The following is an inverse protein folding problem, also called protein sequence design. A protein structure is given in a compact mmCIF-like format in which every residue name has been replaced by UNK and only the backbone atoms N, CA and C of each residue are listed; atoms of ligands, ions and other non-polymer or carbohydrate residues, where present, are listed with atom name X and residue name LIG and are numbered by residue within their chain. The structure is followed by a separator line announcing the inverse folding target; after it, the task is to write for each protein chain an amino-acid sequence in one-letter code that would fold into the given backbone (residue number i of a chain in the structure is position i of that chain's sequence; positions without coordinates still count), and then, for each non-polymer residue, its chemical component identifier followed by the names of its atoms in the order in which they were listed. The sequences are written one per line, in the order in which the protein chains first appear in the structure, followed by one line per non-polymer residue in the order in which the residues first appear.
data_IF_699851732168
#
_entry.id   IF_699851732168
#
_cell.length_a   1.000
_cell.length_b   1.000
_cell.length_c   1.000
_cell.angle_alpha   90.00
_cell.angle_beta   90.00
_cell.angle_gamma   90.00
#
_symmetry.space_group_name_H-M   'P 1'
#
loop_
_entity.id
_entity.type
_entity.pdbx_description
1 polymer ?
#
# COMPACT_ATOMS: atom_id res chain seq x y z
N UNK A 1 9.72 -22.52 -9.54
CA UNK A 1 8.70 -22.34 -8.58
C UNK A 1 9.51 -21.04 -7.99
N UNK A 2 9.05 -20.13 -8.57
CA UNK A 2 9.70 -18.94 -8.15
C UNK A 2 8.78 -18.16 -6.82
N UNK A 3 9.40 -18.48 -5.59
CA UNK A 3 8.57 -17.56 -4.63
C UNK A 3 8.21 -16.12 -4.93
N UNK A 4 6.55 -15.22 -4.62
CA UNK A 4 6.41 -14.46 -5.26
C UNK A 4 7.05 -13.51 -3.85
N UNK A 5 7.44 -12.81 -3.77
CA UNK A 5 8.69 -12.02 -3.34
C UNK A 5 7.19 -10.43 -3.47
N UNK A 6 6.71 -10.27 -1.79
CA UNK A 6 6.02 -9.31 -1.95
C UNK A 6 6.99 -7.73 -1.52
N UNK A 7 7.70 -7.36 -2.89
CA UNK A 7 8.31 -6.17 -2.76
C UNK A 7 7.67 -4.97 -2.12
N UNK A 8 6.47 -5.30 -1.26
CA UNK A 8 5.89 -3.94 -0.50
C UNK A 8 6.79 -3.77 0.79
N UNK A 9 7.42 -2.22 0.90
CA UNK A 9 7.96 -1.97 1.99
C UNK A 9 6.44 -1.57 2.29
N UNK A 10 6.47 -1.88 3.75
CA UNK A 10 5.23 -1.37 5.04
C UNK A 10 5.02 -0.09 4.51
N UNK A 11 3.79 0.39 3.65
CA UNK A 11 2.99 1.71 3.28
C UNK A 11 3.34 2.06 4.34
N UNK A 12 3.63 3.33 4.79
CA UNK A 12 2.45 3.89 5.95
C UNK A 12 0.99 4.21 5.84
N UNK A 13 0.84 4.17 6.71
CA UNK A 13 -0.86 4.71 6.81
C UNK A 13 -0.80 6.09 6.43
N UNK A 14 0.29 7.23 6.19
CA UNK A 14 -0.12 8.21 6.30
C UNK A 14 0.91 8.71 4.70
N UNK A 15 1.09 7.67 3.84
CA UNK A 15 2.17 7.33 2.43
C UNK A 15 0.75 7.59 1.55
N UNK A 16 1.14 7.96 0.12
CA UNK A 16 -0.15 7.61 -0.66
C UNK A 16 -0.02 6.10 -0.67
N UNK A 17 -1.23 5.91 -1.53
CA UNK A 17 -2.16 4.50 -1.41
C UNK A 17 -1.06 4.02 -2.60
N UNK A 18 -0.38 2.70 -3.12
CA UNK A 18 0.02 2.18 -4.13
C UNK A 18 -0.89 1.82 -4.94
N UNK A 19 -1.94 2.05 -4.60
CA UNK A 19 -2.80 1.79 -5.65
C UNK A 19 -3.39 2.61 -6.76
N UNK A 20 -2.74 3.82 -6.80
CA UNK A 20 -2.43 4.65 -7.61
C UNK A 20 -3.46 5.64 -7.65
N UNK A 21 -4.63 5.85 -6.17
CA UNK A 21 -6.23 6.09 -6.22
C UNK A 21 -5.32 7.72 -5.69
N UNK A 22 -4.84 8.65 -5.55
CA UNK A 22 -4.05 9.86 -5.23
C UNK A 22 -4.30 10.28 -3.38
N UNK A 23 -5.23 9.43 -2.80
CA UNK A 23 -5.55 9.10 -1.38
C UNK A 23 -4.51 8.55 -0.27
N UNK A 24 -4.36 9.11 0.91
CA UNK A 24 -3.14 8.51 1.57
C UNK A 24 -3.76 7.12 1.54
N UNK A 25 -2.66 6.26 2.32
CA UNK A 25 -2.84 4.69 2.64
C UNK A 25 -4.39 4.44 3.35
N UNK A 26 -4.15 4.99 4.36
CA UNK A 26 -5.41 5.11 5.80
C UNK A 26 -6.66 5.69 4.98
N UNK A 27 -6.78 6.09 3.96
CA UNK A 27 -8.00 6.88 3.78
C UNK A 27 -8.54 5.72 2.07
N UNK A 28 -7.39 4.83 1.95
CA UNK A 28 -8.55 4.14 0.44
C UNK A 28 -7.82 2.88 0.87
N UNK A 29 -6.71 1.74 1.25
CA UNK A 29 -6.45 0.10 1.39
C UNK A 29 -6.28 -0.16 2.79
N UNK A 30 -5.91 1.33 3.40
CA UNK A 30 -5.76 0.99 5.17
C UNK A 30 -6.92 1.61 6.10
N UNK A 31 -8.04 1.76 5.44
CA UNK A 31 -9.28 2.72 5.76
C UNK A 31 -9.99 1.74 6.94
N UNK A 32 -9.85 2.00 8.14
CA UNK A 32 -10.93 1.90 9.07
C UNK A 32 -12.31 2.56 8.85
#
# INVERSE_FOLDING_TARGET
MVPFVRDGRKVGRNESCPCGSGKKFKQCHGSL
#
